data_IF_492534569969
#
_entry.id   IF_492534569969
#
_cell.length_a   1.000
_cell.length_b   1.000
_cell.length_c   1.000
_cell.angle_alpha   90.00
_cell.angle_beta   90.00
_cell.angle_gamma   90.00
#
_symmetry.space_group_name_H-M   'P 1'
#
loop_
_entity.id
_entity.type
_entity.pdbx_description
1 polymer ?
#
# COMPACT_ATOMS: atom_id res chain seq x y z
N UNK A 1 34.82 28.38 11.62
CA UNK A 1 34.86 27.61 12.97
C UNK A 1 33.37 27.32 13.04
N UNK A 2 33.02 28.09 14.07
CA UNK A 2 31.21 27.57 14.50
C UNK A 2 30.16 27.63 13.39
N UNK A 3 30.49 28.31 12.32
CA UNK A 3 29.24 28.24 11.15
C UNK A 3 29.87 27.53 10.31
N UNK A 4 30.84 26.61 10.17
CA UNK A 4 31.44 25.81 9.40
C UNK A 4 30.97 24.42 10.27
N UNK A 5 30.89 24.10 11.83
CA UNK A 5 31.03 22.61 11.89
C UNK A 5 29.19 22.55 12.64
N UNK A 6 28.31 23.97 12.07
CA UNK A 6 27.05 23.42 12.07
C UNK A 6 26.49 23.35 10.68
N UNK A 7 27.30 23.21 9.28
CA UNK A 7 27.58 23.40 8.29
C UNK A 7 27.17 21.86 7.79
N UNK A 8 28.01 21.22 8.57
CA UNK A 8 28.84 19.46 8.45
C UNK A 8 27.76 19.07 9.13
N UNK A 9 27.45 19.23 10.24
CA UNK A 9 26.26 18.60 10.87
C UNK A 9 24.85 18.61 10.47
N UNK A 10 24.58 19.66 9.64
CA UNK A 10 23.22 19.44 9.05
C UNK A 10 23.42 18.40 7.60
N UNK A 11 24.83 18.58 6.95
CA UNK A 11 24.65 17.88 5.67
C UNK A 11 24.86 16.10 6.05
N UNK A 12 25.39 15.99 7.30
CA UNK A 12 25.64 14.71 8.07
C UNK A 12 23.68 13.97 8.25
N UNK A 13 22.95 14.83 8.92
CA UNK A 13 21.77 14.56 9.30
C UNK A 13 21.05 14.34 8.16
N UNK A 14 21.30 14.81 7.14
CA UNK A 14 20.34 14.82 5.47
C UNK A 14 20.74 13.72 4.79
N UNK A 15 22.29 13.14 4.81
CA UNK A 15 22.38 12.05 4.16
C UNK A 15 22.09 10.82 4.85
N UNK A 16 22.17 10.93 6.11
CA UNK A 16 21.38 9.98 7.12
C UNK A 16 19.55 9.72 7.13
N UNK A 17 19.20 10.47 6.73
CA UNK A 17 18.02 10.61 6.65
C UNK A 17 17.82 9.69 5.26
N UNK A 18 18.03 10.37 3.86
CA UNK A 18 18.28 10.05 3.19
C UNK A 18 18.58 8.61 2.75
N UNK A 19 19.58 7.89 3.17
CA UNK A 19 20.26 6.77 3.72
C UNK A 19 18.99 5.71 4.23
N UNK A 20 18.25 6.50 5.64
CA UNK A 20 16.85 5.71 6.06
C UNK A 20 16.36 6.07 4.96
N UNK A 21 15.53 6.81 4.38
CA UNK A 21 14.61 6.85 3.16
C UNK A 21 14.58 5.94 2.14
N UNK A 22 16.04 5.44 1.89
CA UNK A 22 16.49 4.37 0.54
C UNK A 22 16.48 3.14 1.48
N UNK A 23 16.98 2.64 2.33
CA UNK A 23 16.30 1.71 2.78
C UNK A 23 15.37 1.05 3.43
N UNK A 24 14.14 1.96 3.94
CA UNK A 24 13.11 1.87 3.49
C UNK A 24 12.31 1.05 2.84
N UNK A 25 12.83 1.77 1.42
CA UNK A 25 12.09 1.52 0.14
C UNK A 25 12.96 0.05 -0.18
N UNK A 26 14.04 0.09 -0.10
CA UNK A 26 14.81 -1.58 -0.48
C UNK A 26 14.22 -2.53 0.05
N UNK A 27 14.03 -2.34 1.85
CA UNK A 27 13.58 -3.55 2.62
C UNK A 27 12.35 -4.11 1.95
N UNK A 28 11.52 -3.02 1.85
CA UNK A 28 10.22 -3.50 1.07
C UNK A 28 10.01 -4.07 0.00
N UNK A 29 11.02 -4.20 -0.80
CA UNK A 29 11.00 -5.14 -2.04
C UNK A 29 11.50 -6.48 -2.14
N UNK A 30 12.14 -6.46 -0.38
CA UNK A 30 12.82 -7.95 -0.53
C UNK A 30 12.04 -8.70 0.35
N UNK A 31 10.81 -8.17 0.94
CA UNK A 31 9.67 -9.17 2.07
C UNK A 31 8.73 -10.16 0.74
N UNK A 32 9.02 -10.00 0.16
CA UNK A 32 7.81 -10.72 -0.78
C UNK A 32 7.65 -11.96 -0.60
N UNK A 33 6.26 -12.22 -0.01
CA UNK A 33 5.45 -13.10 0.08
C UNK A 33 5.29 -13.42 -2.06
N UNK A 34 4.54 -14.75 -1.90
CA UNK A 34 4.51 -15.37 -3.00
C UNK A 34 3.28 -14.22 -4.05
N UNK A 35 4.24 -12.84 -4.79
CA UNK A 35 3.42 -12.05 -5.59
C UNK A 35 4.03 -12.57 -6.35
N UNK A 36 2.76 -12.93 -7.26
CA UNK A 36 3.02 -13.52 -8.97
C UNK A 36 2.74 -12.33 -9.54
N UNK A 37 3.48 -11.60 -10.42
CA UNK A 37 3.24 -10.92 -11.45
C UNK A 37 3.07 -11.78 -12.94
N UNK A 38 1.76 -11.24 -13.19
CA UNK A 38 1.74 -11.85 -14.51
C UNK A 38 1.81 -10.94 -15.77
N UNK A 39 1.74 -11.32 -16.95
CA UNK A 39 2.01 -10.93 -18.72
C UNK A 39 1.42 -9.52 -18.54
N UNK A 40 0.44 -8.87 -17.63
CA UNK A 40 -0.82 -8.04 -17.65
C UNK A 40 0.02 -7.15 -16.65
N UNK A 41 1.10 -7.12 -15.67
CA UNK A 41 1.25 -6.69 -14.72
C UNK A 41 0.31 -6.43 -13.07
N UNK A 42 -0.23 -7.62 -13.65
CA UNK A 42 -0.97 -7.75 -11.57
C UNK A 42 -0.31 -8.73 -11.28
N UNK A 43 -0.22 -8.40 -10.09
CA UNK A 43 -0.10 -9.21 -8.49
C UNK A 43 -0.84 -10.13 -7.86
N UNK A 44 -0.69 -10.82 -7.79
CA UNK A 44 -1.73 -12.02 -6.99
C UNK A 44 -1.07 -11.76 -5.59
N UNK A 45 -1.71 -11.53 -4.41
CA UNK A 45 -1.40 -11.34 -2.83
C UNK A 45 -2.11 -12.71 -2.43
N UNK A 46 -1.44 -13.01 -1.61
CA UNK A 46 -1.76 -14.17 -0.35
C UNK A 46 -2.14 -13.79 1.29
N UNK A 47 -2.92 -13.39 1.59
CA UNK A 47 -3.22 -13.05 2.69
C UNK A 47 -3.41 -14.17 3.71
N UNK A 48 -2.69 -14.78 4.29
CA UNK A 48 -3.16 -16.24 5.20
C UNK A 48 -3.64 -15.31 6.50
N UNK A 49 -4.87 -16.04 7.31
CA UNK A 49 -5.47 -16.00 8.30
C UNK A 49 -4.64 -16.40 9.69
N UNK A 50 -4.09 -15.72 10.38
CA UNK A 50 -3.27 -16.60 11.45
C UNK A 50 -3.81 -15.66 13.00
N UNK A 51 -3.52 -16.70 13.91
CA UNK A 51 -4.32 -16.26 15.50
C UNK A 51 -3.65 -14.88 16.03
N UNK A 52 -2.45 -14.70 15.44
CA UNK A 52 -1.34 -13.24 16.10
C UNK A 52 -1.76 -12.45 15.13
N UNK A 53 -2.68 -12.31 13.59
CA UNK A 53 -3.06 -11.48 12.91
C UNK A 53 -4.60 -11.16 12.65
N UNK A 54 -5.83 -11.56 13.70
CA UNK A 54 -7.05 -11.66 13.64
C UNK A 54 -7.79 -10.68 12.39
N UNK A 55 -6.92 -9.50 12.47
CA UNK A 55 -7.21 -8.19 11.38
C UNK A 55 -6.54 -8.54 10.24
N UNK A 56 -7.43 -7.79 8.86
CA UNK A 56 -6.59 -7.95 7.54
C UNK A 56 -5.59 -6.57 7.73
N UNK A 57 -6.21 -5.85 8.28
CA UNK A 57 -5.47 -4.48 8.54
C UNK A 57 -5.04 -3.58 7.37
N UNK A 58 -6.50 -3.21 6.40
CA UNK A 58 -6.27 -2.54 5.62
C UNK A 58 -7.19 -1.29 5.74
N UNK A 59 -6.66 -0.05 5.10
CA UNK A 59 -7.79 0.55 4.82
C UNK A 59 -7.77 1.02 3.58
N UNK A 60 -9.19 1.27 2.62
CA UNK A 60 -9.63 1.51 1.22
C UNK A 60 -9.79 2.43 1.60
N UNK A 61 -10.15 3.22 -0.61
CA UNK A 61 -10.96 4.40 -0.75
C UNK A 61 -11.03 3.68 -1.88
N UNK A 62 -12.22 5.16 -2.77
CA UNK A 62 -12.67 4.76 -4.01
C UNK A 62 -13.97 4.04 -4.16
N UNK A 63 -14.45 3.84 -5.31
CA UNK A 63 -15.61 3.03 -5.75
C UNK A 63 -16.33 3.73 -6.97
N UNK A 64 -16.94 2.73 -7.44
CA UNK A 64 -17.95 3.51 -8.47
C UNK A 64 -18.45 4.95 -7.84
N UNK A 65 -19.09 4.86 -7.52
CA UNK A 65 -19.78 6.28 -6.53
C UNK A 65 -18.98 7.46 -5.95
N UNK A 66 -17.49 7.14 -6.20
CA UNK A 66 -16.29 7.92 -5.72
C UNK A 66 -16.05 9.29 -7.46
N UNK A 67 -15.24 9.94 -6.58
CA UNK A 67 -14.50 10.32 -7.69
C UNK A 67 -13.32 9.57 -8.38
N UNK A 68 -13.06 8.62 -7.76
CA UNK A 68 -12.34 7.67 -7.53
C UNK A 68 -12.34 6.34 -8.44
N UNK A 69 -13.14 5.85 -9.29
CA UNK A 69 -13.23 4.66 -9.40
C UNK A 69 -13.43 3.30 -9.11
N UNK A 70 -12.10 3.13 -9.14
CA UNK A 70 -11.32 2.19 -8.53
C UNK A 70 -11.32 2.00 -6.78
N UNK A 71 -11.14 1.13 -6.33
CA UNK A 71 -10.88 0.59 -5.17
C UNK A 71 -9.82 0.45 -4.95
N UNK A 72 -8.64 1.51 -4.09
CA UNK A 72 -7.27 1.72 -3.59
C UNK A 72 -7.35 1.30 -2.31
N UNK A 73 -5.55 0.40 -1.90
CA UNK A 73 -5.07 0.61 -0.63
C UNK A 73 -4.74 2.17 -0.43
N UNK A 74 -5.15 2.61 0.74
CA UNK A 74 -4.42 4.27 1.49
C UNK A 74 -3.93 4.08 2.77
N UNK A 75 -4.04 2.40 3.25
CA UNK A 75 -3.19 2.17 4.43
C UNK A 75 -3.02 0.91 5.02
N UNK A 76 -1.61 0.42 5.50
CA UNK A 76 -1.55 -0.92 5.64
C UNK A 76 -1.32 -0.52 6.98
N UNK A 77 -1.86 -1.62 8.11
CA UNK A 77 -1.96 -1.15 9.33
C UNK A 77 -0.61 -2.36 10.31
N UNK A 78 0.46 -1.77 10.93
CA UNK A 78 1.17 -1.93 11.43
C UNK A 78 1.16 -3.45 11.97
N UNK A 79 0.05 -3.97 12.06
CA UNK A 79 -0.33 -5.15 12.92
C UNK A 79 -1.29 -5.99 12.34
N UNK A 80 -1.25 -5.48 11.37
CA UNK A 80 -2.42 -6.24 9.86
C UNK A 80 -1.96 -7.67 9.34
N UNK A 81 -2.53 -8.26 9.32
CA UNK A 81 -2.43 -9.61 8.42
C UNK A 81 -1.61 -9.26 6.95
N UNK A 82 -2.46 -8.16 6.06
CA UNK A 82 -2.13 -7.61 5.23
C UNK A 82 -0.50 -7.57 5.00
N UNK A 83 0.22 -6.59 6.17
CA UNK A 83 1.56 -6.03 6.59
C UNK A 83 2.49 -7.54 6.68
N UNK A 84 2.23 -8.55 7.18
CA UNK A 84 2.51 -9.66 7.59
C UNK A 84 2.94 -10.53 5.92
N UNK A 85 1.80 -10.33 5.34
CA UNK A 85 1.69 -10.42 4.07
C UNK A 85 2.38 -9.98 3.36
N UNK A 86 3.02 -9.05 3.57
CA UNK A 86 4.38 -8.27 2.97
C UNK A 86 3.74 -8.14 0.75
N UNK A 87 2.91 -8.64 0.80
CA UNK A 87 2.55 -8.27 -0.83
C UNK A 87 1.81 -7.11 -1.20
N UNK A 88 1.08 -6.81 -0.30
CA UNK A 88 0.12 -5.50 -0.77
C UNK A 88 1.47 -3.77 -0.15
N UNK A 89 0.74 -2.69 -1.05
CA UNK A 89 1.45 -1.79 -0.64
C UNK A 89 0.15 -0.47 -0.70
N UNK A 90 0.52 0.34 0.35
CA UNK A 90 -0.03 1.31 -0.14
C UNK A 90 -0.14 2.11 -1.74
N UNK A 91 -1.79 2.34 -2.23
CA UNK A 91 -1.63 3.23 -3.24
C UNK A 91 -1.93 1.76 -4.67
N UNK A 92 -1.73 0.87 -3.87
CA UNK A 92 -2.17 -0.81 -5.17
C UNK A 92 -3.86 -0.54 -5.10
N UNK A 93 -4.44 -0.88 -6.81
CA UNK A 93 -5.70 -1.07 -7.01
C UNK A 93 -5.97 -2.53 -6.54
N UNK A 94 -7.11 -2.64 -5.86
CA UNK A 94 -7.69 -3.91 -6.02
C UNK A 94 -8.98 -4.10 -7.46
N UNK A 95 -8.43 -4.95 -7.58
CA UNK A 95 -9.58 -5.55 -9.29
C UNK A 95 -10.15 -6.54 -9.08
N UNK A 96 -9.69 -7.51 -7.92
CA UNK A 96 -10.52 -8.87 -7.29
C UNK A 96 -10.19 -9.10 -5.68
N UNK A 97 -10.98 -9.51 -5.06
CA UNK A 97 -11.02 -10.74 -4.04
C UNK A 97 -11.50 -11.98 -3.90
N UNK A 98 -11.26 -12.86 -3.70
CA UNK A 98 -11.34 -14.60 -4.02
C UNK A 98 -11.97 -14.58 -5.30
N UNK A 99 -11.25 -13.96 -6.23
CA UNK A 99 -12.17 -14.35 -7.70
C UNK A 99 -13.14 -13.37 -8.12
N UNK A 100 -13.65 -12.94 -7.12
CA UNK A 100 -14.71 -11.74 -7.12
C UNK A 100 -14.08 -10.55 -7.55
N UNK A 101 -14.64 -9.71 -9.06
CA UNK A 101 -14.08 -8.53 -9.85
C UNK A 101 -14.81 -7.61 -9.15
N UNK A 102 -14.17 -6.61 -8.76
CA UNK A 102 -14.19 -5.48 -7.99
C UNK A 102 -15.17 -3.74 -8.91
N UNK A 103 -14.72 -4.78 -10.32
CA UNK A 103 -15.36 -3.45 -11.45
C UNK A 103 -17.11 -3.09 -11.08
N UNK A 104 -16.64 -1.61 -11.56
CA UNK A 104 -17.95 -1.47 -10.70
C UNK A 104 -19.00 -1.26 -9.47
N UNK A 105 -17.98 -1.75 -8.61
CA UNK A 105 -18.59 -1.83 -7.27
C UNK A 105 -18.50 -0.55 -6.36
N UNK A 106 -19.72 -0.35 -5.53
CA UNK A 106 -19.59 0.87 -4.80
C UNK A 106 -18.41 0.70 -3.74
N UNK A 107 -18.57 1.96 -2.81
CA UNK A 107 -17.28 2.00 -1.63
C UNK A 107 -17.74 0.65 -0.66
N UNK A 108 -18.83 0.95 -0.55
CA UNK A 108 -19.34 -0.15 0.20
C UNK A 108 -19.54 -1.17 0.01
N UNK A 109 -19.75 -1.76 -1.06
CA UNK A 109 -20.02 -2.89 -2.07
C UNK A 109 -18.64 -3.73 -1.47
N UNK A 110 -17.98 -2.91 -1.94
CA UNK A 110 -16.33 -3.57 -2.19
C UNK A 110 -16.03 -3.64 -0.55
N UNK A 111 -16.26 -3.13 0.54
CA UNK A 111 -15.92 -2.85 2.03
C UNK A 111 -16.59 -3.91 2.75
N UNK A 112 -17.58 -4.28 2.03
CA UNK A 112 -18.64 -5.47 2.45
C UNK A 112 -18.18 -6.76 2.10
N UNK A 113 -17.95 -7.37 0.71
CA UNK A 113 -16.67 -7.90 -0.01
C UNK A 113 -15.79 -8.42 0.78
N UNK A 114 -14.94 -8.01 1.34
CA UNK A 114 -13.34 -8.17 1.67
C UNK A 114 -13.32 -8.19 3.21
N UNK A 115 -14.48 -7.78 3.54
CA UNK A 115 -14.84 -8.36 4.99
C UNK A 115 -15.57 -9.53 5.31
N UNK A 116 -16.55 -9.71 4.21
CA UNK A 116 -16.97 -10.91 3.92
C UNK A 116 -16.10 -12.02 3.88
N UNK A 117 -14.81 -11.94 2.73
CA UNK A 117 -14.04 -13.11 2.50
C UNK A 117 -13.42 -13.15 3.22
N UNK A 118 -12.64 -12.01 4.52
CA UNK A 118 -11.76 -12.50 5.44
C UNK A 118 -12.33 -12.55 6.79
N UNK A 119 -13.31 -12.88 6.80
CA UNK A 119 -14.29 -13.37 8.07
C UNK A 119 -14.90 -14.90 7.64
N UNK A 120 -14.75 -15.02 6.25
CA UNK A 120 -15.16 -16.46 6.28
C UNK A 120 -14.64 -17.45 7.24
N UNK A 121 -15.76 -18.11 7.47
CA UNK A 121 -14.68 -19.56 8.59
C UNK A 121 -13.95 -20.74 7.39
N UNK A 122 -14.97 -20.42 6.14
CA UNK A 122 -14.26 -21.64 5.83
C UNK A 122 -13.26 -21.77 4.72
N UNK A 123 -12.28 -20.81 4.74
CA UNK A 123 -11.24 -20.18 4.01
C UNK A 123 -10.36 -19.39 5.05
N UNK A 124 -8.76 -20.43 5.21
CA UNK A 124 -7.34 -19.56 5.91
C UNK A 124 -7.37 -19.01 5.04
N UNK A 125 -7.17 -18.41 3.92
CA UNK A 125 -6.59 -17.10 3.18
C UNK A 125 -7.47 -16.40 2.46
N UNK A 126 -7.02 -14.97 2.04
CA UNK A 126 -8.23 -14.10 1.25
C UNK A 126 -6.73 -14.02 0.02
N UNK A 127 -7.43 -14.13 -1.03
CA UNK A 127 -6.75 -13.61 -2.02
C UNK A 127 -6.78 -12.53 -2.85
N UNK A 128 -6.10 -11.39 -3.04
CA UNK A 128 -6.38 -10.45 -3.92
C UNK A 128 -6.05 -10.07 -5.36
N UNK A 129 -6.22 -10.22 -5.81
CA UNK A 129 -5.65 -9.27 -7.67
C UNK A 129 -5.43 -7.89 -7.19
N UNK A 130 -4.38 -7.82 -7.15
CA UNK A 130 -3.94 -5.92 -7.13
C UNK A 130 -2.87 -5.18 -8.60
N UNK A 131 -2.93 -4.08 -8.82
CA UNK A 131 -2.61 -3.84 -9.92
C UNK A 131 -1.75 -2.53 -8.91
N UNK A 132 -0.59 -2.22 -9.50
CA UNK A 132 0.21 -0.93 -9.41
C UNK A 132 -0.33 0.24 -10.22
N UNK A 133 -0.89 1.23 -9.51
CA UNK A 133 -1.52 2.17 -10.02
C UNK A 133 -0.36 3.33 -11.30
N UNK A 134 -0.12 3.75 -12.08
CA UNK A 134 0.49 4.59 -12.93
C UNK A 134 0.36 5.72 -11.85
N UNK A 135 1.65 6.64 -11.27
CA UNK A 135 1.08 7.69 -10.64
C UNK A 135 0.28 9.09 -11.49
N UNK A 136 -0.59 9.71 -11.37
CA UNK A 136 -1.47 10.33 -11.73
C UNK A 136 -0.71 11.75 -11.49
N UNK A 137 -0.76 12.89 -12.69
CA UNK A 137 0.09 13.82 -12.61
C UNK A 137 -0.65 14.68 -11.49
N UNK A 138 -2.04 14.45 -10.30
CA UNK A 138 -2.57 14.96 -9.65
C UNK A 138 -1.94 14.65 -8.51
N UNK A 139 -1.24 13.22 -8.57
CA UNK A 139 -0.40 12.78 -7.27
C UNK A 139 1.38 13.21 -7.37
N UNK A 140 1.54 13.30 -8.47
CA UNK A 140 2.99 14.29 -8.53
C UNK A 140 2.53 15.25 -8.27
N UNK A 141 1.75 16.12 -8.12
CA UNK A 141 1.69 17.27 -7.84
C UNK A 141 1.50 17.86 -6.57
N UNK A 142 0.50 16.38 -5.49
CA UNK A 142 1.08 16.54 -4.22
C UNK A 142 2.28 16.54 -3.50
N UNK A 143 2.99 15.29 -4.32
CA UNK A 143 4.30 15.04 -3.53
C UNK A 143 5.25 16.07 -4.07
N UNK A 144 4.83 17.39 -5.12
CA UNK A 144 5.52 18.14 -5.03
C UNK A 144 5.57 19.58 -4.53
N UNK A 145 4.79 19.48 -3.26
CA UNK A 145 4.38 20.90 -2.57
C UNK A 145 5.28 21.45 -1.39
N UNK A 146 6.17 20.68 -1.24
CA UNK A 146 6.81 20.11 -0.03
C UNK A 146 8.79 20.81 0.02
N UNK A 147 8.47 21.73 -1.04
CA UNK A 147 9.90 22.34 -1.65
C UNK A 147 9.64 23.75 -1.42
N UNK A 148 8.63 24.48 -1.31
CA UNK A 148 8.46 25.79 -1.40
C UNK A 148 7.61 26.25 -0.15
N UNK A 149 8.50 25.72 1.64
CA UNK A 149 8.22 26.72 2.68
C UNK A 149 9.82 27.37 2.98
N UNK A 150 10.31 27.88 2.67
CA UNK A 150 10.99 29.44 3.01
C UNK A 150 11.14 30.01 2.52
N UNK A 151 9.82 31.10 2.13
CA UNK A 151 10.63 32.75 2.35
C UNK A 151 10.26 33.71 3.36
#
# INVERSE_FOLDING_TARGET
EEEEEEEEEEEEEEEEEERRRNNISRNNARRTSLVVSDAEGRFRVVVKKTPQHPTLGIAIEGGCNTKQKEIRVINIGSDGAALEAGGLRVGHLILAVDGHNLQGFSHEEAARLISSCWSSRTRSELVLIVVERKPTPADIRRNSISLLSQM
#
